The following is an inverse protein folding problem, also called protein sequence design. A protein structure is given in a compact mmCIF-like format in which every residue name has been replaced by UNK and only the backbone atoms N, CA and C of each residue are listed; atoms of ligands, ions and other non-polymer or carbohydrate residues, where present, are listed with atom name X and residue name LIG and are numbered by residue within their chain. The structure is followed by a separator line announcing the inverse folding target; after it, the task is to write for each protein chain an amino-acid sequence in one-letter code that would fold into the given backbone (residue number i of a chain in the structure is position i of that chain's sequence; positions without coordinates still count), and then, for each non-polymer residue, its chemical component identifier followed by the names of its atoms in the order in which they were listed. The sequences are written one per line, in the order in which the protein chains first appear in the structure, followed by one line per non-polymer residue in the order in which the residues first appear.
data_IF_127804483779
#
_entry.id   IF_127804483779
#
_cell.length_a   1.000
_cell.length_b   1.000
_cell.length_c   1.000
_cell.angle_alpha   90.00
_cell.angle_beta   90.00
_cell.angle_gamma   90.00
#
_symmetry.space_group_name_H-M   'P 1'
#
loop_
_entity.id
_entity.type
_entity.pdbx_description
1 polymer ?
#
# COMPACT_ATOMS: atom_id res chain seq x y z
N UNK A 1 -39.02 3.82 34.52
CA UNK A 1 -37.42 3.90 34.48
C UNK A 1 -37.33 2.92 33.44
N UNK A 2 -36.99 3.21 32.27
CA UNK A 2 -36.57 2.80 30.67
C UNK A 2 -35.57 2.20 30.56
N UNK A 3 -34.83 1.29 30.80
CA UNK A 3 -33.83 0.74 31.03
C UNK A 3 -32.62 1.12 29.74
N UNK A 4 -32.26 2.04 29.24
CA UNK A 4 -31.37 2.23 27.90
C UNK A 4 -31.11 0.82 27.65
N UNK A 5 -31.28 -0.29 26.70
CA UNK A 5 -30.32 -1.12 26.70
C UNK A 5 -29.58 -0.30 25.54
N UNK A 6 -27.89 -0.41 26.12
CA UNK A 6 -27.02 0.15 25.34
C UNK A 6 -26.62 -1.36 24.18
N UNK A 7 -27.02 -1.16 23.27
CA UNK A 7 -26.63 -2.14 22.01
C UNK A 7 -25.14 -2.25 22.00
N UNK A 8 -24.35 -2.51 22.59
CA UNK A 8 -23.06 -2.56 21.95
C UNK A 8 -22.84 -3.94 21.46
N UNK A 9 -22.89 -3.37 20.03
CA UNK A 9 -22.55 -4.53 18.70
C UNK A 9 -20.94 -5.20 19.41
N UNK A 10 -21.19 -6.66 19.38
CA UNK A 10 -19.56 -7.30 19.54
C UNK A 10 -18.27 -7.03 18.66
N UNK A 11 -17.29 -7.03 19.19
CA UNK A 11 -16.59 -6.28 18.44
C UNK A 11 -15.85 -6.77 17.38
N UNK A 12 -15.56 -6.03 16.13
CA UNK A 12 -15.88 -6.62 14.76
C UNK A 12 -14.47 -7.62 14.59
N UNK A 13 -14.74 -8.42 14.08
CA UNK A 13 -13.90 -10.10 14.14
C UNK A 13 -13.29 -10.28 12.53
N UNK A 14 -12.16 -10.39 12.22
CA UNK A 14 -11.94 -10.61 10.44
C UNK A 14 -12.39 -12.29 10.27
N UNK A 15 -13.05 -11.06 9.11
CA UNK A 15 -13.99 -12.60 8.26
C UNK A 15 -12.74 -13.64 7.96
N UNK A 16 -11.59 -13.60 8.00
CA UNK A 16 -10.71 -14.66 7.65
C UNK A 16 -9.43 -14.42 8.48
N UNK A 17 -8.08 -15.07 8.56
CA UNK A 17 -6.70 -15.17 8.72
C UNK A 17 -6.07 -15.88 8.12
N UNK A 18 -5.57 -15.18 7.28
CA UNK A 18 -4.15 -16.02 6.06
C UNK A 18 -2.85 -16.66 7.09
N UNK A 19 -2.56 -17.76 7.62
CA UNK A 19 -1.24 -18.42 8.04
C UNK A 19 -0.30 -18.76 7.05
N UNK A 20 0.97 -18.78 7.24
CA UNK A 20 1.85 -19.17 6.51
C UNK A 20 3.31 -18.42 6.18
N UNK A 21 3.56 -17.63 7.06
CA UNK A 21 4.37 -16.51 7.14
C UNK A 21 4.97 -16.75 8.36
N UNK A 22 6.52 -17.25 7.86
CA UNK A 22 7.43 -17.22 9.65
C UNK A 22 7.67 -15.97 10.42
N UNK A 23 8.05 -15.00 9.29
CA UNK A 23 8.42 -13.68 9.74
C UNK A 23 7.14 -13.19 10.05
N UNK A 24 7.51 -11.80 10.12
CA UNK A 24 6.87 -10.38 9.82
C UNK A 24 6.38 -9.78 8.71
N UNK A 25 5.14 -9.27 8.47
CA UNK A 25 4.23 -8.69 7.42
C UNK A 25 5.00 -7.37 7.26
N UNK A 26 5.19 -7.27 5.92
CA UNK A 26 5.63 -5.56 5.67
C UNK A 26 4.85 -5.05 4.74
N UNK A 27 4.23 -5.98 3.96
CA UNK A 27 3.87 -6.02 2.39
C UNK A 27 2.19 -6.40 2.64
N UNK A 28 1.07 -5.97 1.84
CA UNK A 28 -0.08 -6.49 1.78
C UNK A 28 -0.60 -5.82 0.53
N UNK A 29 -0.87 -6.42 -1.09
CA UNK A 29 -1.49 -5.57 -1.90
C UNK A 29 -2.68 -6.89 -2.84
N UNK A 30 -4.09 -6.26 -2.88
CA UNK A 30 -5.24 -6.99 -3.70
C UNK A 30 -4.29 -6.28 -5.11
N UNK A 31 -5.02 -7.72 -5.61
CA UNK A 31 -4.87 -7.79 -7.36
C UNK A 31 -5.99 -8.42 -8.02
N UNK A 32 -6.26 -7.86 -9.67
CA UNK A 32 -6.81 -9.23 -10.36
C UNK A 32 -8.30 -8.77 -9.60
N UNK A 33 -8.86 -8.11 -9.35
CA UNK A 33 -10.25 -7.57 -9.04
C UNK A 33 -10.71 -8.28 -7.74
N UNK A 34 -9.87 -8.13 -6.90
CA UNK A 34 -9.60 -8.11 -5.48
C UNK A 34 -9.59 -10.19 -5.35
N UNK A 35 -9.72 -10.76 -6.41
CA UNK A 35 -9.65 -12.65 -6.33
C UNK A 35 -8.36 -12.78 -6.02
N UNK A 36 -7.29 -12.10 -5.70
CA UNK A 36 -5.70 -12.30 -5.52
C UNK A 36 -5.22 -11.36 -4.40
N UNK A 37 -4.45 -11.99 -3.49
CA UNK A 37 -3.91 -10.92 -2.30
C UNK A 37 -2.49 -11.33 -2.36
N UNK A 38 -1.30 -10.46 -2.20
CA UNK A 38 0.15 -10.70 -2.20
C UNK A 38 0.17 -9.93 -0.70
N UNK A 39 1.14 -10.98 0.18
CA UNK A 39 1.70 -10.52 1.30
C UNK A 39 3.38 -11.06 0.75
N UNK A 40 4.10 -9.95 1.63
CA UNK A 40 5.58 -9.89 1.86
C UNK A 40 6.05 -10.10 3.27
N UNK A 41 7.01 -10.49 3.82
CA UNK A 41 7.76 -10.69 4.55
C UNK A 41 8.95 -10.31 5.00
N UNK A 42 9.21 -10.14 6.54
CA UNK A 42 10.76 -9.94 6.43
C UNK A 42 11.91 -10.59 6.32
N UNK A 43 11.77 -11.64 5.91
CA UNK A 43 12.24 -12.75 5.33
C UNK A 43 12.58 -12.98 3.33
N UNK A 44 12.02 -11.95 2.73
CA UNK A 44 11.55 -11.77 1.53
C UNK A 44 10.61 -13.14 0.69
N UNK A 45 10.10 -13.57 1.66
CA UNK A 45 9.06 -14.07 1.09
C UNK A 45 7.88 -13.37 0.73
N UNK A 46 7.21 -14.04 -0.84
CA UNK A 46 5.92 -13.28 -1.20
C UNK A 46 4.85 -14.56 -1.15
N UNK A 47 3.78 -14.32 -1.08
CA UNK A 47 2.89 -15.58 -1.13
C UNK A 47 1.83 -14.71 -1.66
N UNK A 48 0.86 -15.32 -2.87
CA UNK A 48 -0.05 -15.10 -3.49
C UNK A 48 -0.86 -15.92 -2.78
N UNK A 49 -2.04 -15.50 -2.47
CA UNK A 49 -3.45 -15.93 -1.92
C UNK A 49 -4.56 -15.96 -2.97
N UNK A 50 -5.21 -16.88 -3.26
CA UNK A 50 -6.83 -16.95 -3.47
C UNK A 50 -8.11 -16.76 -2.63
N UNK A 51 -8.30 -15.43 -2.66
CA UNK A 51 -9.34 -15.28 -1.78
C UNK A 51 -10.68 -15.79 -1.67
N UNK A 52 -10.84 -16.29 -2.72
CA UNK A 52 -12.39 -17.03 -2.97
C UNK A 52 -12.30 -18.00 -1.93
N UNK A 53 -11.17 -19.02 -2.25
CA UNK A 53 -11.09 -20.27 -1.49
C UNK A 53 -9.85 -20.04 0.07
N UNK A 54 -9.29 -18.92 -0.25
CA UNK A 54 -8.13 -18.53 1.15
C UNK A 54 -7.07 -19.43 0.98
N UNK A 55 -6.19 -19.63 0.03
CA UNK A 55 -5.31 -20.87 -0.31
C UNK A 55 -4.51 -19.85 -0.90
N UNK A 56 -2.93 -20.64 -1.00
CA UNK A 56 -1.75 -19.80 -1.51
C UNK A 56 -1.93 -20.41 -3.05
N UNK A 57 -1.77 -19.47 -3.67
CA UNK A 57 -1.55 -19.96 -5.27
C UNK A 57 -0.07 -19.74 -5.70
N UNK A 58 0.44 -19.06 -5.69
CA UNK A 58 1.89 -19.14 -5.40
C UNK A 58 2.89 -18.60 -4.47
N UNK A 59 3.64 -19.21 -3.81
CA UNK A 59 5.12 -19.14 -3.21
C UNK A 59 6.45 -18.90 -3.57
N UNK A 60 7.02 -17.88 -3.39
CA UNK A 60 8.47 -17.87 -3.53
C UNK A 60 9.41 -16.66 -2.65
N UNK A 61 10.33 -16.98 -2.95
CA UNK A 61 11.63 -15.84 -2.09
C UNK A 61 11.84 -14.85 -3.36
N UNK A 62 11.06 -13.93 -3.09
CA UNK A 62 11.25 -12.49 -4.13
C UNK A 62 12.96 -12.25 -3.77
N UNK A 63 13.23 -12.05 -2.47
CA UNK A 63 14.59 -11.00 -2.20
C UNK A 63 14.84 -11.93 -0.63
N UNK A 64 16.33 -11.50 -1.05
CA UNK A 64 17.18 -11.88 0.57
C UNK A 64 16.74 -11.60 1.87
N UNK A 65 16.14 -10.19 2.08
CA UNK A 65 15.61 -9.18 2.62
C UNK A 65 14.25 -8.51 3.20
N UNK A 66 13.76 -8.23 3.73
CA UNK A 66 12.51 -7.94 3.79
C UNK A 66 11.45 -7.11 2.58
N UNK A 67 10.83 -7.57 2.37
CA UNK A 67 9.70 -7.37 1.22
C UNK A 67 9.40 -6.09 1.75
N UNK A 68 9.60 -5.10 1.47
CA UNK A 68 8.92 -3.20 2.07
C UNK A 68 7.52 -3.12 1.46
N UNK A 69 7.43 -3.29 0.14
CA UNK A 69 6.37 -3.32 -0.20
C UNK A 69 5.75 -3.89 -2.01
N UNK A 70 5.13 -3.96 -1.90
CA UNK A 70 4.76 -4.99 -2.91
C UNK A 70 3.20 -3.91 -3.87
N UNK A 71 3.06 -4.02 -5.29
CA UNK A 71 2.21 -3.20 -5.86
C UNK A 71 2.39 -3.70 -7.27
N UNK A 72 1.65 -3.78 -8.26
CA UNK A 72 1.45 -4.49 -9.32
C UNK A 72 1.19 -3.14 -10.48
N UNK A 73 1.85 -3.51 -11.47
CA UNK A 73 2.07 -2.97 -13.06
C UNK A 73 0.79 -4.09 -13.58
N UNK A 74 -0.31 -3.16 -14.00
CA UNK A 74 -1.42 -4.48 -14.93
C UNK A 74 -1.41 -5.61 -14.33
N UNK A 75 -2.36 -6.49 -14.52
CA UNK A 75 -2.66 -7.56 -13.83
C UNK A 75 -1.69 -8.98 -13.95
N UNK A 76 -0.75 -8.92 -14.50
CA UNK A 76 -0.14 -9.57 -14.78
C UNK A 76 1.60 -9.42 -14.14
N UNK A 77 1.78 -8.00 -13.90
CA UNK A 77 3.31 -7.64 -13.56
C UNK A 77 3.19 -7.42 -11.69
N UNK A 78 4.24 -8.08 -11.32
CA UNK A 78 4.19 -8.11 -9.87
C UNK A 78 5.67 -6.93 -9.48
N UNK A 79 5.76 -5.94 -8.80
CA UNK A 79 6.52 -5.43 -8.39
C UNK A 79 6.61 -5.53 -6.79
N UNK A 80 8.21 -5.86 -6.38
CA UNK A 80 8.34 -6.44 -5.30
C UNK A 80 9.46 -5.29 -4.95
N UNK A 81 9.38 -4.74 -3.47
CA UNK A 81 10.81 -3.98 -3.42
C UNK A 81 11.63 -4.42 -2.20
N UNK A 82 12.66 -4.05 -1.74
CA UNK A 82 13.87 -4.76 -0.85
C UNK A 82 14.71 -3.75 -0.64
N UNK A 83 15.06 -3.08 0.54
CA UNK A 83 16.14 -1.99 0.60
C UNK A 83 17.22 -2.30 1.66
N UNK A 84 17.42 -3.69 2.50
CA UNK A 84 18.11 -3.88 3.11
C UNK A 84 19.40 -4.50 2.46
N UNK A 85 20.56 -4.22 3.40
CA UNK A 85 21.48 -5.67 3.21
C UNK A 85 22.26 -5.66 2.09
N UNK A 86 22.23 -6.71 1.71
CA UNK A 86 22.99 -7.12 0.05
C UNK A 86 21.93 -7.30 -1.21
N UNK A 87 20.82 -7.25 -0.60
CA UNK A 87 19.44 -7.17 -1.25
C UNK A 87 18.91 -6.43 -1.84
N UNK A 88 19.48 -4.64 -2.12
CA UNK A 88 18.73 -3.78 -2.98
C UNK A 88 18.21 -3.20 -3.77
N UNK A 89 17.18 -3.57 -4.09
CA UNK A 89 16.54 -4.07 -5.21
C UNK A 89 15.00 -3.73 -5.32
N UNK A 90 14.69 -3.28 -6.42
CA UNK A 90 12.94 -3.62 -7.03
C UNK A 90 13.51 -4.13 -7.75
N UNK A 91 12.76 -5.36 -7.78
CA UNK A 91 11.84 -6.43 -9.20
C UNK A 91 10.91 -5.96 -9.61
N UNK A 92 10.53 -6.60 -10.82
CA UNK A 92 9.28 -6.45 -11.30
C UNK A 92 9.35 -8.00 -12.16
N UNK A 93 8.54 -8.80 -11.75
CA UNK A 93 8.13 -10.43 -11.73
C UNK A 93 7.10 -9.94 -12.72
N UNK A 94 6.80 -11.37 -13.63
CA UNK A 94 6.13 -11.61 -14.65
C UNK A 94 5.37 -12.70 -13.85
N UNK A 95 4.28 -12.79 -13.63
CA UNK A 95 3.11 -13.90 -12.97
C UNK A 95 1.95 -13.57 -14.08
N UNK A 96 1.24 -14.64 -14.99
CA UNK A 96 -0.07 -14.60 -15.61
C UNK A 96 -0.66 -15.74 -14.73
N UNK A 97 -2.14 -15.48 -14.74
CA UNK A 97 -2.77 -16.55 -14.42
C UNK A 97 -2.54 -17.95 -14.50
N UNK A 98 -2.01 -18.22 -15.67
CA UNK A 98 -2.10 -19.30 -16.24
C UNK A 98 -0.59 -19.91 -15.51
N UNK A 99 0.28 -18.85 -15.29
CA UNK A 99 1.36 -19.44 -14.60
C UNK A 99 1.63 -19.37 -13.11
N UNK A 100 0.71 -19.71 -12.37
CA UNK A 100 0.29 -19.94 -10.98
C UNK A 100 0.41 -20.97 -10.86
N UNK A 101 0.11 -22.27 -11.91
CA UNK A 101 -0.21 -23.42 -11.64
C UNK A 101 1.44 -24.19 -11.32
N UNK A 102 2.35 -23.55 -12.23
CA UNK A 102 3.81 -23.61 -11.99
C UNK A 102 4.57 -23.24 -10.59
N UNK A 103 3.85 -22.19 -9.97
CA UNK A 103 5.37 -22.37 -9.06
C UNK A 103 4.91 -23.17 -7.56
N UNK A 104 5.53 -23.24 -6.81
CA UNK A 104 4.95 -24.00 -5.50
C UNK A 104 3.98 -23.42 -4.36
N UNK A 105 3.06 -23.74 -3.91
CA UNK A 105 1.97 -23.59 -3.14
C UNK A 105 2.01 -24.12 -1.67
N UNK A 106 3.51 -24.50 -1.17
CA UNK A 106 3.83 -24.78 0.05
C UNK A 106 4.55 -23.53 0.70
N UNK A 107 3.78 -23.48 1.88
CA UNK A 107 4.21 -22.43 2.40
C UNK A 107 5.37 -21.95 3.62
N UNK A 108 5.80 -20.46 3.82
CA UNK A 108 6.77 -20.40 4.33
C UNK A 108 7.31 -21.51 5.85
N UNK A 109 6.42 -21.28 6.84
CA UNK A 109 5.78 -21.67 8.09
C UNK A 109 6.37 -23.40 7.61
N UNK A 110 6.04 -24.17 6.32
CA UNK A 110 5.96 -25.64 6.43
C UNK A 110 6.90 -26.47 5.99
N UNK A 111 7.91 -25.34 4.96
CA UNK A 111 9.26 -25.25 4.26
C UNK A 111 10.18 -24.10 4.20
N UNK A 112 10.47 -23.40 5.11
CA UNK A 112 11.08 -22.23 4.89
C UNK A 112 12.97 -22.35 3.84
N UNK A 113 13.65 -23.63 3.99
CA UNK A 113 14.85 -23.94 3.59
C UNK A 113 14.83 -24.22 2.11
N UNK A 114 13.69 -24.51 1.38
CA UNK A 114 13.74 -25.27 -0.09
C UNK A 114 13.87 -24.04 -1.29
N UNK A 115 14.57 -24.09 -2.09
CA UNK A 115 14.73 -23.36 -3.33
C UNK A 115 13.65 -23.90 -4.35
N UNK A 116 12.65 -22.33 -4.62
CA UNK A 116 11.57 -22.56 -4.95
C UNK A 116 11.89 -21.76 -6.65
N UNK A 117 11.11 -22.28 -7.32
CA UNK A 117 10.90 -21.94 -8.91
C UNK A 117 9.99 -20.42 -8.81
N UNK A 118 10.76 -19.12 -9.27
CA UNK A 118 10.61 -17.80 -9.26
C UNK A 118 9.55 -17.74 -9.85
N UNK A 119 8.63 -16.34 -10.11
CA UNK A 119 8.22 -15.99 -11.40
C UNK A 119 8.89 -15.68 -12.42
N UNK A 120 8.76 -14.95 -13.75
CA UNK A 120 9.79 -14.72 -14.81
C UNK A 120 10.13 -13.28 -14.59
N UNK A 121 11.33 -13.12 -13.96
CA UNK A 121 11.80 -11.61 -13.74
C UNK A 121 12.31 -10.26 -15.05
N UNK A 122 11.61 -9.97 -15.40
CA UNK A 122 11.44 -8.53 -16.25
C UNK A 122 12.63 -7.24 -16.23
N UNK A 123 12.27 -7.12 -15.18
CA UNK A 123 13.13 -5.51 -14.34
C UNK A 123 14.00 -6.00 -12.97
N UNK A 124 15.35 -5.35 -13.14
CA UNK A 124 15.71 -5.51 -11.70
C UNK A 124 16.58 -3.79 -11.50
N UNK A 125 15.76 -2.95 -11.37
CA UNK A 125 16.36 -1.90 -10.12
C UNK A 125 17.45 -1.86 -9.24
N UNK A 126 18.62 -1.36 -8.94
CA UNK A 126 19.08 -1.49 -7.62
C UNK A 126 18.38 -0.11 -6.72
N UNK A 127 18.46 -0.16 -5.76
CA UNK A 127 17.66 0.87 -4.78
C UNK A 127 18.36 0.97 -3.83
N UNK A 128 18.93 2.42 -2.81
CA UNK A 128 19.69 2.64 -2.05
C UNK A 128 18.84 1.47 -0.79
N UNK A 129 20.78 1.05 -0.20
CA UNK A 129 20.41 -0.37 0.96
C UNK A 129 20.13 0.42 2.37
N UNK A 130 20.09 1.57 2.53
CA UNK A 130 19.85 2.12 3.96
C UNK A 130 18.82 2.50 4.39
N UNK A 131 17.57 2.54 3.52
CA UNK A 131 16.18 3.40 3.70
C UNK A 131 15.23 2.81 3.60
N UNK A 132 14.75 2.22 4.56
CA UNK A 132 13.28 1.17 5.26
C UNK A 132 11.63 2.14 4.23
N UNK A 133 11.94 3.12 3.24
CA UNK A 133 10.86 3.63 2.65
C UNK A 133 10.41 2.80 1.56
N UNK A 134 9.17 3.03 1.84
CA UNK A 134 8.49 2.15 0.42
C UNK A 134 8.46 3.05 -0.94
N UNK A 135 8.86 2.33 -2.13
CA UNK A 135 8.42 2.75 -3.12
C UNK A 135 6.99 3.48 -3.61
N UNK A 136 7.09 4.29 -4.37
CA UNK A 136 5.63 4.74 -4.58
C UNK A 136 5.77 4.38 -6.20
N UNK A 137 4.34 4.71 -7.10
CA UNK A 137 4.47 4.76 -8.31
C UNK A 137 2.43 5.27 -8.96
N UNK A 138 2.66 5.40 -9.92
CA UNK A 138 1.91 5.87 -10.86
C UNK A 138 2.00 5.75 -12.02
N UNK A 139 0.64 5.95 -12.87
CA UNK A 139 0.22 5.39 -14.51
C UNK A 139 0.88 6.70 -15.18
N UNK A 140 1.77 6.83 -16.32
CA UNK A 140 2.06 7.80 -17.39
C UNK A 140 0.50 8.20 -17.90
N UNK A 141 -0.36 9.66 -17.72
CA UNK A 141 -1.55 9.72 -18.62
C UNK A 141 -1.34 8.82 -20.32
N UNK A 142 -2.14 8.83 -20.65
CA UNK A 142 -2.50 8.16 -21.86
C UNK A 142 -0.97 7.47 -23.00
N UNK A 143 -0.72 6.32 -21.59
CA UNK A 143 0.60 5.56 -21.86
C UNK A 143 0.69 4.00 -21.25
N UNK A 144 0.61 3.49 -21.61
CA UNK A 144 0.99 1.60 -21.16
C UNK A 144 2.20 1.87 -19.82
N UNK A 145 2.66 2.78 -20.49
CA UNK A 145 4.41 3.29 -18.72
C UNK A 145 3.78 3.49 -17.71
N UNK A 146 4.34 3.16 -16.70
CA UNK A 146 4.55 3.67 -15.30
C UNK A 146 5.88 4.65 -14.61
N UNK A 147 5.68 5.39 -13.64
CA UNK A 147 6.68 5.93 -12.90
C UNK A 147 6.83 5.43 -11.69
N UNK A 148 8.47 4.78 -11.73
CA UNK A 148 8.75 4.41 -9.57
C UNK A 148 9.31 5.18 -9.47
N UNK A 149 9.17 5.86 -8.09
CA UNK A 149 9.81 6.72 -7.07
C UNK A 149 10.51 5.43 -6.43
N UNK A 150 11.72 5.89 -6.08
CA UNK A 150 12.40 5.47 -4.59
C UNK A 150 13.32 6.67 -4.02
N UNK A 151 13.69 6.44 -3.10
CA UNK A 151 14.68 7.05 -2.39
C UNK A 151 16.62 7.47 -3.30
N UNK A 152 16.60 8.27 -3.20
CA UNK A 152 17.84 8.40 -3.99
C UNK A 152 18.97 7.96 -2.61
N UNK A 153 20.49 7.88 -3.42
CA UNK A 153 21.65 7.70 -2.50
C UNK A 153 21.93 8.56 -1.46
N UNK A 154 21.65 9.93 -1.73
CA UNK A 154 21.43 10.73 -1.04
C UNK A 154 20.66 10.73 0.13
N UNK A 155 20.65 10.99 1.30
CA UNK A 155 19.34 11.57 2.14
C UNK A 155 18.59 12.74 1.72
N UNK A 156 16.93 12.59 1.98
CA UNK A 156 16.00 13.37 1.59
C UNK A 156 15.75 13.46 -0.03
N UNK A 157 17.16 12.71 -0.86
CA UNK A 157 16.80 12.55 -2.34
C UNK A 157 15.69 11.46 -2.39
N UNK A 158 14.61 11.91 -3.48
CA UNK A 158 13.91 11.23 -4.49
C UNK A 158 14.24 10.62 -6.00
N UNK A 159 14.46 9.61 -6.24
CA UNK A 159 14.82 9.38 -7.84
C UNK A 159 13.29 8.46 -8.71
N UNK A 160 13.14 9.32 -9.61
CA UNK A 160 11.84 8.37 -10.75
C UNK A 160 12.68 7.97 -12.10
N UNK A 161 11.86 6.68 -11.87
CA UNK A 161 12.33 5.82 -12.99
C UNK A 161 11.03 5.65 -14.13
N UNK A 162 11.03 5.65 -15.35
CA UNK A 162 9.97 4.92 -16.10
C UNK A 162 10.43 3.94 -16.57
N UNK A 163 9.38 3.36 -16.31
CA UNK A 163 9.07 1.46 -17.34
C UNK A 163 8.24 1.20 -18.13
N UNK A 164 8.41 0.79 -19.33
CA UNK A 164 9.63 -0.20 -19.57
C UNK A 164 11.19 0.07 -19.71
N UNK A 165 10.95 1.64 -20.34
CA UNK A 165 12.69 1.86 -20.48
C UNK A 165 13.73 1.49 -19.15
N UNK A 166 13.21 1.53 -18.25
CA UNK A 166 14.23 2.15 -16.81
C UNK A 166 14.89 3.28 -16.78
N UNK A 167 14.70 4.10 -17.83
CA UNK A 167 15.23 5.67 -17.52
C UNK A 167 15.22 6.44 -16.41
N UNK A 168 15.64 7.13 -16.32
CA UNK A 168 15.64 8.23 -14.64
C UNK A 168 15.06 9.52 -15.51
N UNK A 169 13.68 9.59 -15.04
CA UNK A 169 13.18 10.95 -15.36
C UNK A 169 13.50 12.09 -14.87
N UNK A 170 13.75 11.85 -13.39
CA UNK A 170 14.31 12.91 -12.62
C UNK A 170 14.46 12.35 -11.09
N UNK A 171 15.20 13.66 -10.27
CA UNK A 171 16.28 13.33 -9.24
C UNK A 171 15.80 14.58 -8.60
N UNK A 172 14.71 14.16 -7.71
CA UNK A 172 13.80 15.07 -6.57
C UNK A 172 14.83 15.47 -5.49
N UNK A 173 15.32 16.78 -5.37
CA UNK A 173 16.33 16.91 -3.74
C UNK A 173 15.19 17.91 -3.10
N UNK A 174 15.76 17.44 -1.87
CA UNK A 174 15.01 17.79 -0.94
C UNK A 174 15.45 19.51 -0.72
N UNK A 175 14.46 20.18 -0.28
CA UNK A 175 14.69 22.22 0.02
C UNK A 175 16.00 21.83 0.87
N UNK A 176 16.99 22.52 0.48
CA UNK A 176 17.98 23.18 1.07
C UNK A 176 17.61 24.40 2.34
N UNK A 177 16.60 24.74 2.75
CA UNK A 177 15.78 26.21 3.59
C UNK A 177 15.90 24.98 5.20
N UNK A 178 15.52 23.65 4.81
CA UNK A 178 15.12 22.76 6.35
C UNK A 178 16.17 21.53 6.29
N UNK A 179 16.08 20.92 7.47
CA UNK A 179 16.68 19.58 7.66
C UNK A 179 15.84 18.92 7.67
N UNK A 180 16.04 17.77 6.90
CA UNK A 180 14.88 16.82 5.99
C UNK A 180 15.35 15.78 6.89
N UNK A 181 16.89 15.38 6.61
CA UNK A 181 17.20 13.78 7.16
C UNK A 181 16.81 12.76 6.00
N UNK A 182 16.43 11.35 5.98
CA UNK A 182 16.19 10.52 5.40
C UNK A 182 14.49 10.83 4.49
N UNK A 183 14.60 10.42 3.52
CA UNK A 183 13.12 10.33 2.97
C UNK A 183 12.84 9.01 3.30
N UNK A 184 11.28 8.74 4.07
CA UNK A 184 11.05 8.05 4.85
C UNK A 184 9.60 7.39 4.10
N UNK A 185 8.94 8.47 3.18
CA UNK A 185 7.70 8.19 2.58
C UNK A 185 7.60 8.89 1.44
N UNK A 186 7.23 7.97 0.15
CA UNK A 186 6.79 8.59 -1.17
C UNK A 186 5.87 8.79 -1.91
N UNK A 187 5.54 9.23 -2.51
CA UNK A 187 3.59 9.42 -2.94
C UNK A 187 4.07 10.36 -4.50
N UNK A 188 3.55 9.51 -5.53
CA UNK A 188 3.41 9.97 -6.80
C UNK A 188 1.73 9.77 -7.51
N UNK A 189 1.73 10.75 -8.33
CA UNK A 189 0.52 11.73 -8.66
C UNK A 189 0.46 12.49 -9.41
N UNK A 190 0.08 12.18 -10.67
CA UNK A 190 -0.63 13.01 -11.58
C UNK A 190 -1.72 14.10 -11.60
N UNK A 191 -1.80 15.52 -11.41
CA UNK A 191 -2.50 15.96 -11.30
C UNK A 191 -2.95 16.93 -13.28
N UNK A 192 -3.70 16.40 -13.85
CA UNK A 192 -2.98 16.62 -15.35
C UNK A 192 -2.19 16.06 -15.93
N UNK A 193 -1.43 17.21 -16.47
CA UNK A 193 -0.40 16.49 -17.27
C UNK A 193 1.01 17.02 -16.40
N UNK A 194 0.55 17.22 -15.12
CA UNK A 194 1.63 17.88 -14.02
C UNK A 194 2.17 16.49 -13.20
N UNK A 195 3.41 16.23 -12.83
CA UNK A 195 3.65 15.25 -11.81
C UNK A 195 3.77 15.69 -10.78
N UNK A 196 3.27 15.24 -9.63
CA UNK A 196 3.81 15.84 -8.38
C UNK A 196 4.27 14.36 -7.65
N UNK A 197 5.24 15.10 -6.44
CA UNK A 197 6.38 14.00 -6.19
C UNK A 197 6.12 14.49 -4.68
N UNK A 198 4.98 13.68 -3.61
CA UNK A 198 5.38 13.75 -2.22
C UNK A 198 6.24 13.06 -1.37
N UNK A 199 6.78 13.72 -0.26
CA UNK A 199 8.37 13.17 0.14
C UNK A 199 7.94 13.45 1.68
N UNK A 200 7.94 12.15 2.59
CA UNK A 200 7.83 12.26 3.94
C UNK A 200 9.06 12.12 4.31
N UNK A 201 9.45 12.82 5.58
CA UNK A 201 11.30 12.50 5.92
C UNK A 201 11.18 12.72 7.63
N UNK A 202 12.44 12.00 7.74
CA UNK A 202 13.02 12.14 9.12
C UNK A 202 12.39 12.50 10.00
N UNK A 203 12.69 13.90 9.67
CA UNK A 203 12.22 15.20 10.65
C UNK A 203 11.06 15.40 10.91
N UNK A 204 10.02 15.33 10.31
CA UNK A 204 8.66 15.15 10.87
C UNK A 204 8.14 16.10 9.35
N UNK A 205 8.68 17.06 8.63
CA UNK A 205 8.45 17.55 7.65
C UNK A 205 7.76 16.38 6.57
N UNK A 206 6.53 17.17 5.55
CA UNK A 206 5.89 16.69 4.69
C UNK A 206 6.36 17.77 3.38
N UNK A 207 7.08 17.52 2.05
CA UNK A 207 7.20 18.25 0.96
C UNK A 207 6.13 18.30 -0.30
N UNK A 208 5.75 18.99 -1.13
CA UNK A 208 5.24 18.40 -2.16
C UNK A 208 6.11 19.30 -3.49
N UNK A 209 6.56 18.08 -4.40
CA UNK A 209 7.62 18.67 -5.41
C UNK A 209 6.60 18.57 -6.54
N UNK A 210 6.97 19.77 -7.88
CA UNK A 210 6.18 19.93 -8.75
C UNK A 210 7.33 20.34 -9.85
N UNK A 211 7.60 19.84 -11.17
CA UNK A 211 8.29 20.61 -12.44
C UNK A 211 7.76 21.82 -12.52
N UNK A 212 8.51 23.22 -12.11
CA UNK A 212 7.94 24.35 -12.94
C UNK A 212 8.23 24.16 -14.35
N UNK A 213 7.36 24.81 -15.24
CA UNK A 213 7.19 24.92 -16.47
C UNK A 213 7.91 25.51 -17.52
N UNK A 214 8.55 26.86 -17.00
CA UNK A 214 9.61 28.33 -17.02
C UNK A 214 10.72 27.38 -17.26
N UNK A 215 11.12 26.55 -16.25
CA UNK A 215 12.46 27.15 -15.75
C UNK A 215 13.02 24.97 -15.90
N UNK A 216 12.24 24.37 -15.89
CA UNK A 216 11.87 22.87 -16.00
C UNK A 216 12.69 22.27 -14.67
N UNK A 217 12.92 23.35 -13.74
CA UNK A 217 13.05 22.61 -12.44
C UNK A 217 12.78 22.07 -11.90
N UNK A 218 12.77 20.56 -10.43
CA UNK A 218 11.96 20.41 -9.27
C UNK A 218 12.00 21.54 -8.48
N UNK A 219 10.74 22.19 -7.95
CA UNK A 219 10.45 23.33 -6.45
C UNK A 219 9.45 22.58 -5.67
N UNK A 220 9.82 22.70 -4.41
CA UNK A 220 9.28 22.30 -3.68
C UNK A 220 7.40 23.30 -3.64
N UNK A 221 6.50 23.30 -3.99
CA UNK A 221 5.26 23.99 -4.11
C UNK A 221 4.51 23.86 -2.98
N UNK A 222 4.94 22.51 -1.33
CA UNK A 222 4.35 22.83 -0.61
C UNK A 222 5.41 22.03 0.65
N UNK A 223 5.17 22.73 1.88
CA UNK A 223 6.17 22.53 3.08
C UNK A 223 5.64 22.47 4.40
N UNK A 224 5.84 21.61 4.95
CA UNK A 224 4.97 21.30 6.11
C UNK A 224 5.45 20.58 7.51
N UNK A 225 5.65 21.17 8.81
CA UNK A 225 6.06 20.21 9.50
C UNK A 225 4.78 19.89 10.15
N UNK A 226 4.64 18.91 10.08
CA UNK A 226 3.05 18.46 11.04
C UNK A 226 3.41 16.87 12.11
N UNK A 227 4.69 16.80 12.37
CA UNK A 227 5.12 15.69 12.96
C UNK A 227 6.20 15.64 13.66
N UNK A 228 6.44 15.35 15.35
CA UNK A 228 7.55 15.39 16.27
C UNK A 228 8.38 14.15 15.61
N UNK A 229 8.03 13.17 14.99
CA UNK A 229 8.55 12.06 14.94
C UNK A 229 8.78 12.00 13.11
N UNK A 230 9.75 10.83 12.91
CA UNK A 230 10.06 10.16 11.04
C UNK A 230 8.40 9.95 10.84
N UNK A 231 8.31 10.35 9.09
CA UNK A 231 6.82 10.14 8.77
C UNK A 231 6.93 8.51 8.50
N UNK A 232 6.05 7.70 8.27
CA UNK A 232 5.87 6.01 8.50
C UNK A 232 5.46 6.01 7.27
N UNK A 233 4.48 6.52 7.01
CA UNK A 233 3.63 6.34 5.52
C UNK A 233 2.67 7.76 4.84
N UNK A 234 2.54 7.37 3.70
CA UNK A 234 1.61 8.31 2.97
C UNK A 234 0.89 8.07 2.06
N UNK A 235 -0.50 8.49 2.26
CA UNK A 235 -1.29 7.87 0.74
C UNK A 235 -2.47 9.32 0.41
N UNK A 236 -2.97 8.76 -0.63
CA UNK A 236 -3.71 10.05 -1.05
C UNK A 236 -5.02 10.03 -1.64
N UNK A 237 -5.75 10.67 -1.38
CA UNK A 237 -7.02 10.89 -1.86
C UNK A 237 -7.41 11.67 -3.00
N UNK A 238 -6.91 11.61 -4.20
CA UNK A 238 -6.62 12.77 -5.38
C UNK A 238 -7.70 13.67 -5.57
N UNK A 239 -9.31 12.57 -5.23
CA UNK A 239 -10.34 12.97 -6.28
C UNK A 239 -11.20 14.41 -4.62
N UNK A 240 -10.44 14.18 -3.88
CA UNK A 240 -10.81 15.27 -2.90
C UNK A 240 -9.66 15.99 -2.41
N UNK A 241 -8.89 16.31 -2.96
CA UNK A 241 -7.46 17.17 -3.49
C UNK A 241 -6.47 17.46 -1.71
N UNK A 242 -6.82 16.11 -1.64
CA UNK A 242 -6.09 15.75 -0.38
C UNK A 242 -4.68 14.68 -0.09
N UNK A 243 -4.13 15.01 0.71
CA UNK A 243 -3.30 13.25 1.05
C UNK A 243 -3.05 13.36 2.31
N UNK A 244 -2.49 12.33 2.88
CA UNK A 244 -2.55 12.26 4.56
C UNK A 244 -1.37 11.36 4.76
N UNK A 245 -0.50 11.44 5.88
CA UNK A 245 0.90 11.70 6.58
C UNK A 245 0.53 10.97 8.06
N UNK A 246 0.91 9.55 8.07
CA UNK A 246 1.13 8.65 9.67
C UNK A 246 2.85 9.07 9.79
N UNK A 247 2.95 8.72 11.40
CA UNK A 247 4.02 8.94 11.58
C UNK A 247 4.77 8.13 13.02
N UNK A 248 5.55 8.40 13.16
CA UNK A 248 6.03 7.52 14.61
C UNK A 248 5.29 8.21 15.60
N UNK A 249 4.70 9.21 16.01
CA UNK A 249 3.65 9.98 16.93
C UNK A 249 2.82 9.67 16.73
N UNK A 250 2.03 10.14 17.58
CA UNK A 250 0.60 10.28 17.69
C UNK A 250 -0.62 10.75 17.07
N UNK A 251 0.37 11.58 15.66
CA UNK A 251 -0.54 12.16 14.99
C UNK A 251 -0.46 11.69 13.34
N UNK A 252 -1.71 11.82 13.33
CA UNK A 252 -2.23 12.05 11.49
C UNK A 252 -2.56 13.20 10.67
N UNK A 253 -2.02 13.46 10.40
CA UNK A 253 -1.67 14.64 9.16
C UNK A 253 -2.92 14.43 7.90
N UNK A 254 -3.64 15.25 7.75
CA UNK A 254 -3.96 15.64 6.44
C UNK A 254 -3.82 16.55 5.55
N UNK A 255 -2.98 16.90 4.30
CA UNK A 255 -2.39 17.83 3.48
C UNK A 255 -3.14 18.54 2.33
N UNK A 256 -3.15 19.11 1.61
CA UNK A 256 -4.08 19.76 0.60
C UNK A 256 -2.51 19.15 -0.48
N UNK A 257 -3.77 18.79 -1.76
CA UNK A 257 -2.71 18.55 -2.71
C UNK A 257 -2.28 19.79 -3.31
N UNK A 258 -3.29 20.38 -3.43
CA UNK A 258 -3.05 21.99 -4.35
C UNK A 258 -3.03 23.14 -3.51
N UNK A 259 -2.01 23.94 -3.62
CA UNK A 259 -1.53 25.25 -3.03
C UNK A 259 -2.79 26.30 -2.45
N UNK A 260 -3.97 25.82 -2.97
CA UNK A 260 -5.13 27.08 -2.85
C UNK A 260 -6.22 26.68 -2.09
N UNK A 261 -6.50 25.22 -1.35
CA UNK A 261 -7.16 24.80 -0.68
C UNK A 261 -7.46 24.25 0.49
N UNK A 262 -6.86 24.37 1.25
CA UNK A 262 -6.86 24.61 3.36
C UNK A 262 -6.01 24.45 3.84
N UNK A 263 -5.94 24.66 5.08
CA UNK A 263 -4.90 24.54 5.99
C UNK A 263 -4.60 23.11 6.57
N UNK A 264 -3.25 22.61 6.76
CA UNK A 264 -3.48 21.27 7.04
C UNK A 264 -4.61 20.83 8.37
N UNK A 265 -5.18 19.83 8.66
CA UNK A 265 -5.69 19.25 9.42
C UNK A 265 -4.92 18.15 10.30
N UNK A 266 -4.85 18.48 11.63
CA UNK A 266 -4.44 17.33 12.49
C UNK A 266 -4.96 16.38 13.09
N UNK A 267 -5.33 15.05 13.43
CA UNK A 267 -5.79 14.32 14.01
C UNK A 267 -5.08 13.67 15.47
N UNK A 268 -4.99 13.84 16.66
CA UNK A 268 -4.44 13.13 17.71
C UNK A 268 -5.09 11.62 18.28
N UNK A 269 -3.95 11.13 17.44
CA UNK A 269 -4.64 9.30 17.93
C UNK A 269 -4.78 8.61 19.50
N UNK A 270 -4.10 9.64 20.13
CA UNK A 270 -3.43 9.22 21.58
C UNK A 270 -3.24 7.60 21.15
N UNK A 271 -2.17 7.38 20.09
CA UNK A 271 -1.31 6.01 19.87
C UNK A 271 -0.21 6.30 18.90
N UNK A 272 0.81 6.20 19.72
CA UNK A 272 2.21 6.42 18.37
C UNK A 272 2.41 5.36 17.04
N UNK A 273 3.04 5.48 16.36
CA UNK A 273 3.75 4.10 15.61
C UNK A 273 2.46 3.70 15.19
N UNK A 274 1.75 4.73 13.75
CA UNK A 274 1.06 4.51 12.40
C UNK A 274 1.93 3.76 11.97
N UNK A 275 2.28 2.74 11.71
CA UNK A 275 3.14 2.33 10.73
C UNK A 275 2.70 2.25 8.78
N UNK A 276 1.66 2.15 8.89
CA UNK A 276 1.15 1.95 7.72
C UNK A 276 -0.25 2.75 7.40
N UNK A 277 -0.31 3.79 6.15
CA UNK A 277 -2.06 4.47 5.80
C UNK A 277 -2.01 3.88 4.89
N UNK A 278 -3.69 3.73 4.58
CA UNK A 278 -4.12 3.67 2.93
C UNK A 278 -5.45 4.27 2.74
N UNK A 279 -5.65 4.67 1.86
CA UNK A 279 -7.15 5.34 1.56
C UNK A 279 -7.79 4.57 0.73
N UNK A 280 -8.83 4.69 0.60
CA UNK A 280 -9.86 3.24 -0.15
C UNK A 280 -10.32 4.62 -1.58
N UNK A 281 -9.83 3.80 -2.50
CA UNK A 281 -9.88 4.10 -3.65
C UNK A 281 -11.31 5.12 -3.51
N UNK A 282 -11.96 5.10 -3.19
CA UNK A 282 -13.42 6.20 -3.23
C UNK A 282 -13.40 7.22 -2.44
N UNK A 283 -11.99 7.53 -2.07
CA UNK A 283 -11.62 8.75 -0.98
C UNK A 283 -12.52 8.73 0.22
N UNK A 284 -13.33 7.79 0.79
CA UNK A 284 -14.43 8.16 1.80
C UNK A 284 -13.82 7.53 2.92
N UNK A 285 -12.88 6.54 3.43
CA UNK A 285 -11.91 6.36 4.22
C UNK A 285 -10.84 6.15 3.98
N UNK A 286 -9.99 6.30 5.44
CA UNK A 286 -8.98 5.67 5.33
C UNK A 286 -8.91 4.46 6.65
N UNK A 287 -7.58 3.61 6.41
CA UNK A 287 -7.10 3.17 7.63
C UNK A 287 -5.89 3.21 8.43
N UNK A 288 -5.32 3.00 9.22
CA UNK A 288 -4.14 3.19 9.91
C UNK A 288 -3.52 1.50 10.23
N UNK A 289 -2.61 1.34 10.18
CA UNK A 289 -2.06 0.15 11.18
C UNK A 289 -1.27 0.28 12.06
N UNK A 290 -1.27 0.15 13.25
CA UNK A 290 -0.49 0.34 14.47
C UNK A 290 0.36 -0.28 15.44
N UNK A 291 1.40 -0.16 15.70
CA UNK A 291 2.18 -0.80 16.50
C UNK A 291 1.69 -1.47 17.69
N UNK A 292 0.46 -1.05 18.08
CA UNK A 292 -0.24 -1.27 19.33
C UNK A 292 -1.26 -2.70 18.89
N UNK A 293 -0.86 -2.88 17.76
CA UNK A 293 -1.52 -4.17 16.93
C UNK A 293 -3.15 -4.25 16.53
N UNK A 294 -3.20 -2.96 15.87
CA UNK A 294 -5.15 -2.55 15.90
C UNK A 294 -4.75 -1.88 14.79
N UNK A 295 -5.81 -2.11 13.94
CA UNK A 295 -6.35 -1.25 12.73
C UNK A 295 -7.42 -0.14 13.05
N UNK A 296 -7.01 0.74 12.58
CA UNK A 296 -8.20 2.16 12.47
C UNK A 296 -8.71 2.74 11.30
N UNK A 297 -9.89 2.08 11.67
CA UNK A 297 -10.35 2.93 10.48
C UNK A 297 -11.08 4.33 10.43
N UNK A 298 -10.72 5.33 9.64
CA UNK A 298 -11.44 6.82 9.87
C UNK A 298 -11.96 7.17 8.60
N UNK A 299 -12.82 8.61 8.98
CA UNK A 299 -13.91 9.37 8.03
C UNK A 299 -12.77 9.96 6.91
N UNK A 300 -12.63 10.31 5.73
CA UNK A 300 -11.29 11.12 5.10
C UNK A 300 -11.68 12.20 5.15
N UNK A 301 -13.33 12.45 5.47
CA UNK A 301 -13.94 13.88 5.48
C UNK A 301 -13.83 14.65 6.16
N UNK A 302 -13.71 13.79 7.63
CA UNK A 302 -13.81 14.20 9.18
C UNK A 302 -12.53 13.50 9.69
N UNK A 303 -11.99 12.68 9.55
CA UNK A 303 -11.06 12.25 10.57
C UNK A 303 -11.41 11.84 12.04
N UNK A 304 -12.18 11.39 11.78
CA UNK A 304 -13.39 10.86 12.80
C UNK A 304 -13.32 9.39 13.05
N UNK A 305 -12.62 8.73 13.84
CA UNK A 305 -12.53 7.26 14.12
C UNK A 305 -14.07 6.90 13.79
N UNK A 306 -13.82 5.52 12.98
CA UNK A 306 -15.23 4.85 12.60
C UNK A 306 -15.23 3.74 13.62
N UNK A 307 -13.83 2.93 13.07
CA UNK A 307 -14.08 1.68 13.80
C UNK A 307 -12.65 0.85 14.11
N UNK A 308 -12.11 0.28 15.37
CA UNK A 308 -10.81 0.13 15.70
C UNK A 308 -11.48 -1.84 15.59
N UNK A 309 -10.32 -2.28 14.55
CA UNK A 309 -10.42 -3.18 14.56
C UNK A 309 -9.35 -4.49 15.17
N UNK A 310 -9.50 -4.86 16.13
CA UNK A 310 -8.59 -5.70 17.21
C UNK A 310 -8.64 -7.31 17.06
N UNK A 311 -7.62 -7.81 16.48
CA UNK A 311 -7.43 -9.02 16.43
C UNK A 311 -5.67 -9.48 17.07
N UNK A 312 -4.97 -8.78 16.32
CA UNK A 312 -3.31 -9.33 16.65
C UNK A 312 -3.02 -8.85 17.71
N UNK A 313 -2.24 -10.05 18.16
CA UNK A 313 -1.41 -9.17 19.20
C UNK A 313 -0.10 -8.36 19.24
N UNK A 314 0.37 -8.40 18.04
CA UNK A 314 1.37 -7.53 18.14
C UNK A 314 1.02 -6.74 16.94
N UNK A 315 2.24 -5.64 16.46
CA UNK A 315 1.95 -4.68 15.99
C UNK A 315 1.81 -5.09 14.31
N UNK A 316 0.92 -4.02 13.80
CA UNK A 316 0.38 -4.38 12.19
C UNK A 316 1.26 -3.69 11.11
N UNK A 317 2.04 -4.09 10.55
CA UNK A 317 3.03 -3.26 9.65
C UNK A 317 2.79 -2.87 8.14
N UNK A 318 1.66 -3.72 7.57
CA UNK A 318 0.68 -3.31 6.45
C UNK A 318 -0.59 -3.27 6.81
N UNK A 319 -1.17 -2.49 5.63
CA UNK A 319 -2.79 -2.41 5.37
C UNK A 319 -2.84 -2.25 3.84
N UNK A 320 -3.70 -2.79 3.10
CA UNK A 320 -4.47 -2.16 1.84
C UNK A 320 -6.23 -2.07 2.02
N UNK A 321 -6.84 -1.36 1.48
CA UNK A 321 -7.74 -1.52 1.05
C UNK A 321 -7.98 -2.41 -0.49
N UNK A 322 -9.27 -3.22 -0.26
CA UNK A 322 -9.59 -3.76 -2.04
C UNK A 322 -9.99 -2.50 -2.96
N UNK A 323 -9.61 -2.75 -4.16
CA UNK A 323 -10.31 -1.44 -5.42
C UNK A 323 -11.84 -2.33 -4.95
N UNK A 324 -12.76 -0.99 -4.77
CA UNK A 324 -13.97 -1.32 -5.85
C UNK A 324 -14.32 -1.45 -7.41
N UNK A 325 -14.79 -2.89 -7.45
CA UNK A 325 -15.71 -3.19 -8.74
C UNK A 325 -16.75 -2.40 -8.70
N UNK A 326 -16.19 -1.35 -10.03
CA UNK A 326 -17.50 -0.64 -10.72
C UNK A 326 -18.66 -1.78 -11.07
N UNK A 327 -19.23 -1.63 -10.57
CA UNK A 327 -20.96 -2.48 -10.50
C UNK A 327 -21.63 -1.73 -12.43
N UNK A 328 -20.90 -0.73 -12.92
CA UNK A 328 -21.42 -0.73 -14.18
C UNK A 328 -20.75 -1.56 -15.29
N UNK A 329 -20.08 -1.83 -15.26
CA UNK A 329 -19.54 -3.11 -16.44
C UNK A 329 -20.62 -4.28 -16.26
N UNK A 330 -21.19 -5.18 -15.40
CA UNK A 330 -21.56 -5.80 -15.33
C UNK A 330 -23.05 -5.78 -15.97
N UNK A 331 -23.36 -4.38 -16.01
CA UNK A 331 -25.29 -4.07 -16.48
C UNK A 331 -25.11 -4.76 -18.04
N UNK A 332 -24.40 -4.95 -18.66
CA UNK A 332 -25.21 -5.77 -20.49
C UNK A 332 -25.05 -7.03 -20.72
N UNK A 333 -24.76 -7.57 -19.38
CA UNK A 333 -24.89 -9.10 -19.14
C UNK A 333 -26.46 -9.57 -18.83
N UNK A 334 -27.12 -8.63 -18.78
CA UNK A 334 -28.72 -8.68 -18.16
C UNK A 334 -29.59 -9.44 -19.32
N UNK A 335 -29.13 -10.12 -20.02
CA UNK A 335 -30.03 -10.89 -20.84
C UNK A 335 -29.92 -12.20 -21.30
N UNK A 336 -28.82 -12.98 -20.48
CA UNK A 336 -28.28 -14.35 -20.28
C UNK A 336 -29.36 -15.10 -19.54
N UNK A 337 -29.75 -15.90 -19.76
CA UNK A 337 -30.93 -16.65 -18.77
C UNK A 337 -30.28 -16.59 -17.70
N UNK A 338 -31.29 -16.57 -16.53
CA UNK A 338 -31.12 -16.97 -15.33
C UNK A 338 -30.35 -18.02 -15.02
N UNK A 339 -29.07 -18.55 -15.18
CA UNK A 339 -28.49 -19.98 -14.95
C UNK A 339 -28.07 -19.57 -13.40
N UNK A 340 -28.42 -20.91 -12.82
CA UNK A 340 -28.18 -20.86 -11.19
C UNK A 340 -26.60 -21.04 -10.84
N UNK A 341 -26.18 -19.93 -10.08
CA UNK A 341 -24.74 -19.47 -10.19
C UNK A 341 -24.41 -21.13 -9.18
N UNK A 342 -23.01 -22.09 -9.72
CA UNK A 342 -22.08 -22.68 -8.81
C UNK A 342 -21.54 -22.10 -7.41
N UNK A 343 -21.31 -22.68 -6.77
CA UNK A 343 -20.95 -22.39 -5.57
C UNK A 343 -19.66 -21.88 -5.89
N UNK A 344 -18.89 -21.90 -6.85
CA UNK A 344 -17.72 -21.16 -6.88
C UNK A 344 -17.90 -20.08 -7.51
N UNK A 345 -18.32 -19.90 -8.56
CA UNK A 345 -18.85 -19.00 -9.21
C UNK A 345 -19.81 -17.73 -8.00
N UNK A 346 -20.47 -18.53 -7.14
CA UNK A 346 -20.73 -17.36 -5.74
C UNK A 346 -19.72 -17.11 -5.21
N UNK A 347 -18.94 -17.70 -4.89
CA UNK A 347 -17.62 -17.64 -3.67
C UNK A 347 -16.90 -16.46 -4.62
N UNK A 348 -16.68 -15.99 -5.90
CA UNK A 348 -15.97 -15.12 -6.60
C UNK A 348 -17.09 -14.06 -6.78
N UNK A 349 -17.88 -13.65 -7.44
CA UNK A 349 -18.69 -12.85 -7.14
C UNK A 349 -19.05 -12.21 -5.73
N UNK A 350 -19.39 -12.88 -4.83
CA UNK A 350 -19.35 -12.57 -3.45
C UNK A 350 -18.01 -11.86 -3.17
N UNK A 351 -16.57 -12.14 -3.60
CA UNK A 351 -15.78 -11.38 -3.15
C UNK A 351 -15.37 -10.48 -3.80
N UNK A 352 -15.50 -10.51 -5.13
CA UNK A 352 -15.53 -9.01 -5.73
C UNK A 352 -16.37 -7.98 -5.40
N UNK A 353 -17.77 -8.11 -4.78
CA UNK A 353 -18.65 -7.27 -4.57
C UNK A 353 -18.40 -6.54 -2.76
N UNK A 354 -17.22 -7.82 -1.69
CA UNK A 354 -16.68 -7.21 -0.70
C UNK A 354 -15.82 -6.09 -0.50
N UNK A 355 -16.02 -5.05 0.52
CA UNK A 355 -15.48 -3.99 1.20
C UNK A 355 -13.81 -4.52 1.77
N UNK A 356 -13.50 -5.17 0.97
CA UNK A 356 -11.51 -5.96 1.77
C UNK A 356 -10.70 -5.02 2.09
N UNK A 357 -10.79 -5.01 3.67
CA UNK A 357 -9.16 -4.68 3.98
C UNK A 357 -8.08 -5.65 4.75
N UNK A 358 -7.19 -5.73 4.37
CA UNK A 358 -5.98 -6.57 4.56
C UNK A 358 -5.15 -6.32 5.51
N UNK A 359 -5.05 -6.36 6.60
CA UNK A 359 -3.47 -6.21 7.50
C UNK A 359 -2.73 -7.26 7.95
N UNK A 360 -1.21 -6.78 7.32
CA UNK A 360 -0.68 -8.01 7.93
C UNK A 360 0.26 -7.25 8.81
N UNK A 361 0.50 -8.20 10.19
CA UNK A 361 1.13 -7.97 10.98
C UNK A 361 2.66 -9.28 11.75
N UNK A 362 3.15 -8.41 12.76
CA UNK A 362 4.55 -8.95 13.11
C UNK A 362 4.46 -10.29 13.56
N UNK A 363 2.93 -10.74 13.79
CA UNK A 363 2.70 -12.14 13.73
C UNK A 363 2.91 -13.08 13.04
N UNK A 364 3.07 -12.88 11.70
CA UNK A 364 3.32 -13.24 10.60
C UNK A 364 2.01 -13.81 10.03
N UNK A 365 0.78 -13.41 10.04
CA UNK A 365 -0.46 -13.83 9.59
C UNK A 365 -1.11 -12.03 9.18
N UNK A 366 -1.68 -12.36 7.75
CA UNK A 366 -2.68 -11.67 7.35
C UNK A 366 -4.43 -11.47 7.85
N UNK A 367 -4.76 -10.77 8.48
CA UNK A 367 -6.40 -10.48 9.09
C UNK A 367 -6.97 -10.14 7.58
N UNK A 368 -8.32 -10.41 7.76
CA UNK A 368 -9.02 -10.14 6.28
C UNK A 368 -10.49 -9.57 7.19
N UNK A 369 -10.83 -8.29 6.40
CA UNK A 369 -11.86 -7.72 6.70
C UNK A 369 -12.76 -7.32 5.53
N UNK A 370 -14.28 -7.26 6.29
CA UNK A 370 -15.23 -6.53 5.28
C UNK A 370 -15.44 -5.28 5.94
N UNK A 371 -15.12 -4.22 5.32
CA UNK A 371 -15.53 -2.58 5.92
C UNK A 371 -15.98 -1.89 4.88
N UNK A 372 -17.60 -1.52 5.15
CA UNK A 372 -18.21 -0.98 4.31
C UNK A 372 -17.78 0.60 3.88
#
# INVERSE_FOLDING_TARGET
MEVAQSTTLPPAQPVYVLRGHTAQIHAVHFLRQNLRLLSGDAEGWVVLWDVPIRRPVAVWRAHKSAVLTLNTWDDDKIITHASHGRDNKLCVWQLRQEDEASLSTTLPIDDADSERKKPWLLHSLPVNALNFCSFAMCRVPDSTSILIAVTGIQDGHVNVTAFPSEERVATIIDPKTIQTGMCMAIGLHYQGNKLHVLAGYESGFVCVFTKDTATSQWQAIYTHKSHTQPILSLDMAPALGYFYSSSADDIITRHPLTLHTSEPKTLRTKHAGQQSLAVRHDGRIFATAGWDGRVRVYSAKTMKELAVLKWHKEGCYAIAFADSVDESVDADEGALAKRELTVAEQRVQKTKAMHWLAAGSKDGKVSLWDVY
#
